data_IF_511368927988
#
_entry.id   IF_511368927988
#
_cell.length_a   1.000
_cell.length_b   1.000
_cell.length_c   1.000
_cell.angle_alpha   90.00
_cell.angle_beta   90.00
_cell.angle_gamma   90.00
#
_symmetry.space_group_name_H-M   'P 1'
#
loop_
_entity.id
_entity.type
_entity.pdbx_description
1 polymer ?
#
# COMPACT_ATOMS: atom_id res chain seq x y z
N UNK A 1 24.30 18.25 61.36
CA UNK A 1 24.31 18.91 60.02
C UNK A 1 25.35 18.69 59.12
N UNK A 2 25.18 18.68 57.76
CA UNK A 2 26.03 19.22 56.65
C UNK A 2 25.63 18.89 55.46
N UNK A 3 25.15 20.06 54.67
CA UNK A 3 24.81 20.04 52.77
C UNK A 3 25.98 19.54 52.39
N UNK A 4 25.76 19.35 50.90
CA UNK A 4 26.35 19.76 49.74
C UNK A 4 26.41 18.60 48.17
N UNK A 5 25.48 18.82 47.64
CA UNK A 5 25.54 19.32 46.18
C UNK A 5 26.56 18.97 45.45
N UNK A 6 26.09 18.91 44.42
CA UNK A 6 27.66 18.00 42.99
C UNK A 6 26.99 17.02 42.35
N UNK A 7 27.03 16.66 41.30
CA UNK A 7 26.52 17.39 39.57
C UNK A 7 26.69 16.54 38.79
N UNK A 8 26.19 16.24 37.69
CA UNK A 8 26.85 15.96 36.15
C UNK A 8 26.77 14.35 36.21
N UNK A 9 26.12 14.17 35.08
CA UNK A 9 26.58 13.73 33.98
C UNK A 9 25.23 12.89 32.99
N UNK A 10 24.84 13.92 31.42
CA UNK A 10 24.06 13.16 30.73
C UNK A 10 24.97 12.37 30.01
N UNK A 11 24.79 11.15 29.88
CA UNK A 11 24.29 9.83 28.53
C UNK A 11 23.33 10.11 27.48
N UNK A 12 23.17 10.69 26.39
CA UNK A 12 22.08 10.62 25.61
C UNK A 12 22.88 9.72 24.90
N UNK A 13 22.20 8.03 25.03
CA UNK A 13 22.21 6.95 24.15
C UNK A 13 21.36 7.50 22.63
N UNK A 14 22.13 7.75 22.09
CA UNK A 14 21.96 8.06 20.86
C UNK A 14 21.82 6.58 19.99
N UNK A 15 21.34 5.61 20.24
CA UNK A 15 21.13 4.58 19.69
C UNK A 15 20.78 4.61 17.96
N UNK A 16 21.46 5.36 17.23
CA UNK A 16 21.37 5.40 15.96
C UNK A 16 22.35 3.63 15.71
N UNK A 17 21.27 2.67 15.07
CA UNK A 17 21.87 1.86 14.92
C UNK A 17 20.66 0.50 14.29
N UNK A 18 20.38 0.56 13.60
CA UNK A 18 19.58 -0.58 12.52
C UNK A 18 17.95 -0.07 12.47
N UNK A 19 17.56 0.91 12.02
CA UNK A 19 16.06 0.72 11.31
C UNK A 19 16.65 -0.28 10.14
N UNK A 20 16.26 -1.44 10.06
CA UNK A 20 15.96 -2.56 9.42
C UNK A 20 14.86 -2.13 8.88
N UNK A 21 14.21 -1.70 7.61
CA UNK A 21 13.31 -1.30 7.39
C UNK A 21 13.13 -3.08 6.79
N UNK A 22 12.78 -3.71 7.26
CA UNK A 22 12.18 -4.95 7.35
C UNK A 22 10.91 -4.34 6.58
N UNK A 23 10.76 -4.43 5.01
CA UNK A 23 9.79 -4.12 3.99
C UNK A 23 8.88 -5.23 4.75
N UNK A 24 7.94 -5.01 5.54
CA UNK A 24 6.76 -5.84 5.87
C UNK A 24 6.08 -6.20 4.57
N UNK A 25 6.27 -6.85 3.96
CA UNK A 25 5.17 -7.18 2.52
C UNK A 25 4.07 -6.97 3.13
N UNK A 26 3.83 -5.79 2.47
CA UNK A 26 2.37 -4.88 3.05
C UNK A 26 1.42 -6.27 2.80
N UNK A 27 0.98 -6.36 4.32
CA UNK A 27 -0.30 -7.24 4.95
C UNK A 27 -1.49 -6.69 4.52
N UNK A 28 -2.41 -7.43 3.42
CA UNK A 28 -3.65 -7.10 2.96
C UNK A 28 -4.06 -7.01 4.53
N UNK A 29 -4.57 -5.78 5.32
CA UNK A 29 -5.90 -5.96 5.92
C UNK A 29 -7.27 -6.50 5.35
N UNK A 30 -7.87 -7.35 5.27
CA UNK A 30 -8.94 -8.05 4.69
C UNK A 30 -10.14 -8.09 5.61
N UNK A 31 -10.32 -7.22 6.60
CA UNK A 31 -11.54 -6.48 7.66
C UNK A 31 -11.43 -5.12 7.41
N UNK A 32 -10.30 -4.45 6.35
CA UNK A 32 -10.90 -3.24 5.48
C UNK A 32 -11.87 -3.14 4.84
N UNK A 33 -12.02 -4.64 3.94
CA UNK A 33 -12.32 -4.66 2.29
C UNK A 33 -13.77 -4.52 2.77
N UNK A 34 -14.75 -4.36 1.73
CA UNK A 34 -16.07 -4.76 1.82
C UNK A 34 -16.40 -6.03 1.19
N UNK A 35 -17.59 -6.71 1.98
CA UNK A 35 -17.87 -8.16 1.27
C UNK A 35 -19.19 -8.15 0.07
N UNK A 36 -19.27 -6.34 -0.34
CA UNK A 36 -20.13 -6.37 -1.45
C UNK A 36 -18.89 -6.18 -2.71
N UNK A 37 -19.45 -6.48 -4.30
CA UNK A 37 -19.26 -6.51 -4.84
C UNK A 37 -19.07 -5.56 -5.58
N UNK A 38 -19.96 -4.52 -5.68
CA UNK A 38 -20.50 -3.11 -6.21
C UNK A 38 -19.77 -2.15 -5.58
N UNK A 39 -19.28 -2.42 -4.18
CA UNK A 39 -18.58 -1.26 -3.32
C UNK A 39 -17.12 -1.98 -3.29
N UNK A 40 -16.74 -3.20 -3.60
CA UNK A 40 -15.43 -3.59 -4.13
C UNK A 40 -15.18 -2.92 -5.70
N UNK A 41 -15.85 -2.58 -7.01
CA UNK A 41 -15.70 -2.43 -7.84
C UNK A 41 -15.27 -0.64 -8.08
N UNK A 42 -16.18 -0.03 -7.21
CA UNK A 42 -15.66 1.57 -6.62
C UNK A 42 -14.64 1.41 -6.15
N UNK A 43 -13.76 1.06 -4.89
CA UNK A 43 -12.89 1.08 -4.84
C UNK A 43 -11.69 0.46 -6.11
N UNK A 44 -12.23 -0.54 -7.02
CA UNK A 44 -10.99 -0.81 -8.17
C UNK A 44 -10.88 0.40 -9.21
N UNK A 45 -12.31 1.11 -9.29
CA UNK A 45 -11.97 2.15 -10.19
C UNK A 45 -11.12 3.45 -9.63
N UNK A 46 -10.86 3.60 -8.08
CA UNK A 46 -10.33 4.43 -7.44
C UNK A 46 -8.71 4.12 -7.77
N UNK A 47 -8.56 2.79 -7.15
CA UNK A 47 -7.31 2.02 -7.63
C UNK A 47 -6.53 2.71 -9.13
N UNK A 48 -7.51 2.26 -9.89
CA UNK A 48 -7.23 2.37 -11.36
C UNK A 48 -6.84 3.83 -11.49
N UNK A 49 -7.45 4.83 -11.49
CA UNK A 49 -7.20 6.31 -11.24
C UNK A 49 -6.18 6.85 -10.72
N UNK A 50 -5.38 6.35 -9.78
CA UNK A 50 -4.33 6.54 -9.19
C UNK A 50 -3.02 6.03 -10.09
N UNK A 51 -3.51 4.72 -10.23
CA UNK A 51 -2.51 4.00 -11.82
C UNK A 51 -2.49 4.70 -12.26
N UNK A 52 -3.66 5.52 -12.99
CA UNK A 52 -3.42 6.44 -14.54
C UNK A 52 -2.85 7.73 -14.39
N UNK A 53 -3.06 8.08 -12.92
CA UNK A 53 -2.25 9.70 -12.43
C UNK A 53 -0.93 8.82 -12.39
N UNK A 54 -0.53 8.22 -12.07
CA UNK A 54 1.30 7.82 -11.81
C UNK A 54 1.68 7.13 -13.12
N UNK A 55 0.78 6.47 -14.22
CA UNK A 55 1.55 6.59 -15.67
C UNK A 55 1.87 7.90 -16.09
N UNK A 56 0.65 8.83 -16.16
CA UNK A 56 1.19 10.31 -16.45
C UNK A 56 2.26 10.84 -15.84
N UNK A 57 2.11 10.77 -14.53
CA UNK A 57 3.53 11.25 -14.31
C UNK A 57 4.57 11.11 -14.43
N UNK A 58 4.89 9.55 -14.82
CA UNK A 58 6.29 8.72 -14.90
C UNK A 58 6.29 8.91 -16.58
N UNK A 59 5.31 9.60 -17.21
CA UNK A 59 5.32 9.31 -18.76
C UNK A 59 5.51 7.93 -19.26
N UNK A 60 4.85 7.23 -19.13
CA UNK A 60 4.76 5.50 -19.08
C UNK A 60 3.59 5.22 -20.29
N UNK A 61 2.92 6.49 -21.09
CA UNK A 61 2.13 6.38 -21.45
C UNK A 61 1.67 5.10 -22.72
N UNK A 62 2.90 4.70 -23.33
CA UNK A 62 2.92 3.45 -24.46
C UNK A 62 2.55 2.03 -23.94
N UNK A 63 2.35 2.12 -22.75
CA UNK A 63 1.90 0.36 -22.31
C UNK A 63 0.88 0.28 -21.77
N UNK A 64 0.16 -0.90 -21.61
CA UNK A 64 -1.25 -0.77 -20.98
C UNK A 64 -0.69 -2.04 -19.45
N UNK A 65 0.33 -2.27 -19.43
CA UNK A 65 1.06 -3.03 -17.76
C UNK A 65 2.14 -2.34 -17.77
N UNK A 66 2.27 -1.68 -16.72
CA UNK A 66 3.27 -1.01 -15.72
C UNK A 66 4.15 -1.50 -15.00
N UNK A 67 4.38 -2.34 -14.93
CA UNK A 67 4.40 -3.78 -13.31
C UNK A 67 6.02 -3.51 -13.84
N UNK A 68 6.93 -3.29 -14.62
CA UNK A 68 8.22 -3.11 -14.78
C UNK A 68 8.57 -2.26 -15.28
N UNK A 69 7.59 -1.22 -14.87
CA UNK A 69 8.03 0.26 -14.77
C UNK A 69 8.56 0.52 -13.16
N UNK A 70 9.96 1.17 -12.70
CA UNK A 70 9.85 1.05 -11.68
C UNK A 70 9.21 2.59 -11.32
N UNK A 71 9.31 3.49 -11.79
CA UNK A 71 8.54 5.04 -11.76
C UNK A 71 7.24 4.91 -11.21
N UNK A 72 6.54 3.88 -12.13
CA UNK A 72 4.87 4.02 -12.03
C UNK A 72 4.25 2.52 -10.48
N UNK A 73 5.40 2.04 -10.36
CA UNK A 73 4.81 1.03 -9.54
C UNK A 73 5.33 1.52 -8.26
N UNK A 74 6.14 2.02 -8.14
CA UNK A 74 6.76 2.97 -6.80
C UNK A 74 5.93 3.62 -6.19
N UNK A 75 5.75 4.78 -7.28
CA UNK A 75 4.94 6.19 -6.99
C UNK A 75 3.48 5.56 -6.73
N UNK A 76 2.59 4.28 -7.69
CA UNK A 76 1.34 4.08 -6.63
C UNK A 76 1.48 3.46 -5.42
N UNK A 77 2.41 2.39 -5.11
CA UNK A 77 2.58 1.77 -3.82
C UNK A 77 2.87 2.53 -2.61
N UNK A 78 3.71 3.57 -2.98
CA UNK A 78 3.78 4.67 -1.73
C UNK A 78 2.71 5.50 -1.75
N UNK A 79 1.68 6.06 -2.85
CA UNK A 79 0.67 6.66 -2.68
C UNK A 79 -0.47 5.62 -2.04
N UNK A 80 -0.54 4.33 -1.92
CA UNK A 80 -1.49 3.51 -1.68
C UNK A 80 -1.24 3.17 -0.17
N UNK A 81 0.63 3.03 0.35
CA UNK A 81 0.50 2.99 1.92
C UNK A 81 0.40 4.62 2.46
N UNK A 82 0.01 5.76 1.82
CA UNK A 82 0.12 7.07 2.37
C UNK A 82 -1.51 7.55 2.41
N UNK A 83 -1.85 6.43 1.79
CA UNK A 83 -4.23 6.90 1.29
C UNK A 83 -4.34 6.57 2.76
N UNK A 84 -5.28 7.30 3.44
CA UNK A 84 -5.73 7.17 4.65
C UNK A 84 -7.41 6.25 4.54
N UNK A 85 -7.86 5.77 2.88
CA UNK A 85 -8.51 5.17 2.99
C UNK A 85 -7.72 3.78 3.37
N UNK A 86 -8.14 2.79 4.30
CA UNK A 86 -7.61 1.80 4.52
C UNK A 86 -8.51 0.54 3.36
N UNK A 87 -9.81 0.91 2.72
CA UNK A 87 -9.85 -0.11 2.40
C UNK A 87 -9.72 0.25 0.87
N UNK A 88 -8.94 1.24 0.17
CA UNK A 88 -8.25 1.33 -0.99
C UNK A 88 -6.60 0.76 -1.04
N UNK A 89 -6.03 0.92 0.43
CA UNK A 89 -5.01 0.43 0.10
C UNK A 89 -5.08 -1.25 0.50
N UNK A 90 -5.68 -1.53 1.21
CA UNK A 90 -5.96 -2.99 1.07
C UNK A 90 -6.16 -3.77 -0.08
N UNK A 91 -7.55 -3.27 -1.12
CA UNK A 91 -7.64 -3.37 -2.48
C UNK A 91 -5.98 -3.71 -3.03
N UNK A 92 -5.73 -2.39 -2.90
CA UNK A 92 -4.52 -2.48 -3.98
C UNK A 92 -3.28 -3.44 -3.58
N UNK A 93 -3.32 -3.52 -2.64
CA UNK A 93 -2.12 -4.82 -1.75
C UNK A 93 -2.56 -6.63 -2.12
N UNK A 94 -4.04 -6.85 -2.30
CA UNK A 94 -4.87 -7.72 -2.42
C UNK A 94 -5.05 -7.86 -3.89
N UNK A 95 -4.79 -7.23 -4.75
CA UNK A 95 -4.59 -7.47 -6.00
C UNK A 95 -3.41 -8.04 -6.46
N UNK A 96 -3.07 -9.25 -7.46
CA UNK A 96 -2.33 -9.54 -8.14
C UNK A 96 -1.22 -8.43 -8.77
N UNK A 97 -0.17 -8.38 -8.80
CA UNK A 97 1.10 -7.18 -9.31
C UNK A 97 0.65 -7.42 -10.77
N UNK A 98 0.37 -8.60 -11.50
CA UNK A 98 0.08 -8.12 -13.30
C UNK A 98 -1.41 -7.50 -13.25
N UNK A 99 -2.43 -7.65 -11.96
CA UNK A 99 -3.12 -6.78 -12.11
C UNK A 99 -3.78 -5.21 -11.62
N UNK A 100 -2.89 -5.56 -10.65
CA UNK A 100 -2.26 -4.35 -9.73
C UNK A 100 -1.94 -2.71 -10.84
N UNK A 101 -0.84 -3.07 -11.74
CA UNK A 101 -0.51 -2.37 -12.05
C UNK A 101 -1.18 -1.90 -14.47
N UNK A 102 -2.11 -2.82 -14.29
CA UNK A 102 -2.61 -2.91 -15.90
C UNK A 102 -3.87 -2.03 -15.82
N UNK A 103 -3.88 -1.07 -16.43
CA UNK A 103 -4.41 -0.15 -16.85
C UNK A 103 -5.90 -0.74 -18.02
N UNK A 104 -6.06 -1.88 -18.32
CA UNK A 104 -6.26 -2.72 -19.02
C UNK A 104 -6.90 -3.75 -18.39
N UNK A 105 -6.87 -3.84 -17.31
CA UNK A 105 -7.41 -5.38 -16.33
C UNK A 105 -8.86 -5.04 -16.81
N UNK A 106 -9.18 -6.36 -16.50
CA UNK A 106 -10.09 -7.47 -16.32
C UNK A 106 -10.93 -7.10 -14.87
N UNK A 107 -11.76 -5.80 -14.74
CA UNK A 107 -12.35 -5.33 -13.23
C UNK A 107 -13.26 -6.47 -13.02
N UNK A 108 -13.82 -7.00 -13.69
CA UNK A 108 -15.04 -8.20 -12.84
C UNK A 108 -13.81 -9.37 -12.06
N UNK A 109 -12.81 -9.62 -13.26
CA UNK A 109 -12.08 -10.63 -12.55
C UNK A 109 -11.53 -10.33 -11.12
N UNK A 110 -10.90 -8.99 -11.35
CA UNK A 110 -10.31 -8.16 -10.03
C UNK A 110 -10.55 -8.45 -8.63
N UNK A 111 -12.14 -7.69 -9.04
CA UNK A 111 -12.97 -7.92 -7.77
C UNK A 111 -13.50 -9.32 -7.54
N UNK A 112 -13.61 -10.44 -8.38
CA UNK A 112 -14.41 -11.49 -8.13
C UNK A 112 -12.77 -12.34 -6.69
N UNK A 113 -11.59 -12.10 -7.64
CA UNK A 113 -10.37 -12.63 -6.70
C UNK A 113 -10.29 -11.90 -5.26
N UNK A 114 -10.32 -10.74 -5.05
CA UNK A 114 -10.15 -10.12 -4.04
C UNK A 114 -11.36 -10.45 -2.80
N UNK A 115 -13.28 -10.40 -4.04
CA UNK A 115 -13.70 -11.12 -2.84
C UNK A 115 -13.87 -12.49 -2.12
N UNK A 116 -13.15 -13.26 -3.17
CA UNK A 116 -12.93 -14.48 -2.73
C UNK A 116 -11.81 -15.06 -1.86
N UNK A 117 -11.10 -14.17 -1.70
CA UNK A 117 -9.74 -14.23 -1.01
C UNK A 117 -9.91 -13.91 0.46
N UNK A 118 -11.25 -12.77 0.64
CA UNK A 118 -11.46 -11.69 1.77
C UNK A 118 -12.39 -12.96 2.40
N UNK A 119 -13.01 -13.66 1.49
CA UNK A 119 -14.05 -14.56 2.53
C UNK A 119 -13.18 -15.74 3.16
N UNK A 120 -12.38 -16.06 2.31
CA UNK A 120 -11.64 -17.00 2.57
C UNK A 120 -10.46 -16.83 3.98
N UNK A 121 -10.29 -15.18 4.34
CA UNK A 121 -9.43 -14.42 5.38
C UNK A 121 -9.76 -14.25 6.45
N UNK A 122 -11.48 -14.23 6.09
CA UNK A 122 -12.38 -13.24 7.39
C UNK A 122 -13.08 -14.50 8.15
N UNK A 123 -13.39 -15.63 7.24
CA UNK A 123 -13.85 -16.68 7.94
C UNK A 123 -13.06 -17.82 8.54
#
# INVERSE_FOLDING_TARGET
MRRKIIGGCVVAALAFGGIGVAQAADSVDWSALPDDEAALAQIDTQQERALRQAVRHCNDLHRSNHQANACVFTDVDRNMRQSSDAALRAYHFALPRSMRYSENRNTGLAVKQVLEKRQSAVN
#
